data_IF_188581079970
#
_entry.id   IF_188581079970
#
_cell.length_a   1.000
_cell.length_b   1.000
_cell.length_c   1.000
_cell.angle_alpha   90.00
_cell.angle_beta   90.00
_cell.angle_gamma   90.00
#
_symmetry.space_group_name_H-M   'P 1'
#
loop_
_entity.id
_entity.type
_entity.pdbx_description
1 polymer ?
2 branched ?
#
# COMPACT_ATOMS: atom_id res chain seq x y z
N UNK A 1 -17.70 10.44 8.93
CA UNK A 1 -16.90 9.78 9.95
C UNK A 1 -15.40 9.91 9.62
N UNK A 3 -11.66 9.18 9.32
CA UNK A 3 -10.84 8.00 9.26
C UNK A 3 -9.40 8.39 9.53
N UNK A 4 -8.72 7.61 10.31
CA UNK A 4 -7.33 7.88 10.59
C UNK A 4 -6.49 7.21 9.53
N UNK A 5 -6.08 7.99 8.56
CA UNK A 5 -5.28 7.47 7.47
C UNK A 5 -3.82 7.28 7.92
N UNK A 6 -3.08 6.39 7.24
CA UNK A 6 -1.68 6.14 7.53
C UNK A 6 -0.81 7.34 7.17
N UNK A 7 0.44 7.26 7.48
CA UNK A 7 1.39 8.29 7.20
C UNK A 7 1.96 8.05 5.81
N UNK A 8 3.17 8.51 5.52
CA UNK A 8 3.75 8.19 4.23
C UNK A 8 4.26 6.75 4.16
N UNK A 9 3.31 5.85 4.12
CA UNK A 9 3.52 4.43 4.12
C UNK A 9 2.87 3.90 2.86
N UNK A 10 3.36 2.84 2.34
CA UNK A 10 2.82 2.28 1.14
C UNK A 10 1.86 1.17 1.53
N UNK A 11 0.85 0.98 0.77
CA UNK A 11 -0.04 -0.09 0.96
C UNK A 11 0.50 -1.27 0.16
N UNK A 12 0.09 -2.44 0.49
CA UNK A 12 0.46 -3.55 -0.33
C UNK A 12 -0.38 -3.56 -1.58
N UNK A 13 0.06 -2.79 -2.56
CA UNK A 13 -0.55 -2.75 -3.89
C UNK A 13 -1.96 -2.15 -3.88
N UNK A 14 -2.34 -1.55 -2.76
CA UNK A 14 -3.68 -1.03 -2.61
C UNK A 14 -4.47 -1.78 -1.55
N UNK A 15 -3.80 -2.69 -0.82
CA UNK A 15 -4.44 -3.42 0.27
C UNK A 15 -4.41 -2.60 1.55
N UNK A 16 -4.63 -3.24 2.71
CA UNK A 16 -4.60 -2.55 4.00
C UNK A 16 -3.27 -1.87 4.24
N UNK A 18 -1.51 -1.61 6.80
CA UNK A 18 -0.61 -2.33 7.68
C UNK A 18 0.22 -3.30 6.90
N UNK A 19 -0.15 -3.54 5.67
CA UNK A 19 0.59 -4.41 4.82
C UNK A 19 1.27 -3.59 3.76
N UNK A 20 2.50 -3.89 3.46
CA UNK A 20 3.26 -3.14 2.50
C UNK A 20 3.82 -4.03 1.46
N UNK A 21 3.90 -3.51 0.29
CA UNK A 21 4.43 -4.24 -0.85
C UNK A 21 5.11 -3.30 -1.81
N UNK A 23 6.60 -2.02 -5.54
CA UNK A 23 6.01 -1.84 -6.86
C UNK A 23 6.18 -3.09 -7.74
N UNK A 24 7.30 -3.76 -7.56
CA UNK A 24 7.63 -4.98 -8.30
C UNK A 24 6.63 -6.11 -8.00
N UNK A 25 5.96 -6.01 -6.87
CA UNK A 25 4.98 -7.01 -6.48
C UNK A 25 3.58 -6.50 -6.72
N UNK A 26 3.48 -5.26 -7.11
CA UNK A 26 2.20 -4.62 -7.31
C UNK A 26 1.89 -4.42 -8.77
N UNK A 27 2.81 -3.84 -9.49
CA UNK A 27 2.63 -3.60 -10.90
C UNK A 27 3.71 -4.33 -11.68
N UNK A 28 4.48 -5.14 -10.95
CA UNK A 28 5.60 -5.96 -11.47
C UNK A 28 6.74 -5.10 -12.04
N UNK A 29 6.65 -3.82 -11.82
CA UNK A 29 7.64 -2.91 -12.33
C UNK A 29 8.84 -2.81 -11.38
N UNK A 30 9.93 -3.39 -11.81
CA UNK A 30 11.16 -3.38 -11.06
C UNK A 30 12.34 -3.57 -11.98
#
# INVERSE_FOLDING_TARGET
>A
AXWLVPSQITTCCGYNXGTMCXSCMCTNTC
#
